data_IF_576279140683
#
_entry.id   IF_576279140683
#
_cell.length_a   1.000
_cell.length_b   1.000
_cell.length_c   1.000
_cell.angle_alpha   90.00
_cell.angle_beta   90.00
_cell.angle_gamma   90.00
#
_symmetry.space_group_name_H-M   'P 1'
#
loop_
_entity.id
_entity.type
_entity.pdbx_description
1 polymer ?
#
# COMPACT_ATOMS: atom_id res chain seq x y z
N UNK A 1 41.73 -8.73 37.73
CA UNK A 1 42.46 -8.99 38.40
C UNK A 1 41.78 -7.74 39.94
N UNK A 2 41.37 -8.63 40.78
CA UNK A 2 41.95 -9.36 41.98
C UNK A 2 40.67 -9.80 42.81
N UNK A 3 40.58 -11.10 42.87
CA UNK A 3 39.49 -11.42 43.90
C UNK A 3 40.00 -12.14 45.00
N UNK A 4 39.43 -11.77 46.00
CA UNK A 4 39.19 -13.27 46.89
C UNK A 4 39.90 -13.00 49.17
N UNK A 5 38.72 -13.17 49.92
CA UNK A 5 39.00 -13.84 50.78
C UNK A 5 39.71 -13.08 52.06
N UNK A 6 39.28 -13.36 53.50
CA UNK A 6 38.26 -14.32 54.65
C UNK A 6 38.19 -13.48 55.83
N UNK A 7 37.50 -13.44 56.31
CA UNK A 7 37.40 -14.41 57.99
C UNK A 7 35.85 -14.58 58.34
N UNK A 8 35.80 -15.66 59.52
CA UNK A 8 35.05 -15.73 59.81
C UNK A 8 34.53 -15.17 61.39
N UNK A 9 33.11 -15.49 61.67
CA UNK A 9 33.16 -15.90 62.97
C UNK A 9 31.82 -17.32 63.74
N UNK A 10 31.87 -17.79 64.38
CA UNK A 10 31.29 -18.75 64.79
C UNK A 10 30.43 -18.55 65.54
N UNK A 11 28.70 -19.03 65.87
CA UNK A 11 27.70 -19.19 66.57
C UNK A 11 26.92 -19.78 66.52
N UNK A 12 26.67 -20.83 66.56
CA UNK A 12 25.37 -21.77 67.31
C UNK A 12 24.04 -21.88 66.77
N UNK A 13 23.61 -22.93 66.50
CA UNK A 13 22.34 -23.12 65.99
C UNK A 13 21.21 -23.05 67.47
N UNK A 14 20.06 -22.68 67.07
CA UNK A 14 18.95 -22.76 68.06
C UNK A 14 17.89 -23.09 66.74
N UNK A 15 17.36 -24.45 66.73
CA UNK A 15 16.17 -24.62 65.81
C UNK A 15 15.44 -23.63 65.25
N UNK A 16 15.01 -22.99 64.34
CA UNK A 16 13.64 -22.30 64.17
C UNK A 16 12.89 -23.31 62.93
N UNK A 17 11.96 -24.54 63.53
CA UNK A 17 10.88 -24.64 62.73
C UNK A 17 10.79 -23.67 61.58
N UNK A 18 10.88 -23.61 60.35
CA UNK A 18 10.34 -23.50 58.88
C UNK A 18 9.19 -22.83 58.60
N UNK A 19 8.41 -22.48 59.44
CA UNK A 19 6.92 -21.68 58.93
C UNK A 19 6.69 -21.51 57.38
N UNK A 20 5.83 -22.59 56.93
CA UNK A 20 5.78 -22.83 55.70
C UNK A 20 4.79 -21.47 55.26
N UNK A 21 5.05 -20.71 54.39
CA UNK A 21 4.36 -19.85 54.08
C UNK A 21 3.37 -20.10 53.26
N UNK A 22 1.44 -19.70 54.14
CA UNK A 22 0.67 -20.55 53.46
C UNK A 22 0.05 -19.89 51.82
N UNK A 23 0.76 -18.72 51.15
CA UNK A 23 -0.02 -18.26 50.07
C UNK A 23 1.32 -18.44 48.95
N UNK A 24 2.61 -19.07 49.80
CA UNK A 24 3.72 -20.58 48.90
C UNK A 24 2.31 -21.61 48.09
N UNK A 25 2.31 -22.30 49.22
CA UNK A 25 1.32 -23.59 48.98
C UNK A 25 0.27 -23.11 48.54
N UNK A 26 -0.48 -22.35 48.83
CA UNK A 26 -2.26 -21.90 47.85
C UNK A 26 -1.45 -21.29 46.27
N UNK A 27 -0.40 -21.07 46.10
CA UNK A 27 -0.08 -20.88 44.63
C UNK A 27 0.92 -22.25 43.69
N UNK A 28 1.28 -23.10 44.87
CA UNK A 28 1.43 -24.11 44.45
C UNK A 28 0.43 -25.39 44.02
N UNK A 29 -1.14 -25.62 44.99
CA UNK A 29 -1.71 -25.92 44.34
C UNK A 29 -2.70 -25.49 43.65
N UNK A 30 -2.96 -24.41 43.22
CA UNK A 30 -3.75 -23.68 42.38
C UNK A 30 -2.72 -23.79 40.99
N UNK A 31 -1.32 -23.97 40.53
CA UNK A 31 -0.90 -24.46 39.84
C UNK A 31 -0.74 -25.85 39.68
N UNK A 32 -1.38 -26.55 40.06
CA UNK A 32 -1.54 -28.72 40.33
C UNK A 32 -3.23 -28.51 40.02
N UNK A 33 -3.92 -27.62 40.57
CA UNK A 33 -5.23 -27.83 39.88
C UNK A 33 -5.68 -27.10 38.71
N UNK A 34 -4.44 -26.60 37.99
CA UNK A 34 -4.92 -25.85 36.96
C UNK A 34 -4.13 -26.97 35.60
N UNK A 35 -3.72 -28.01 35.71
CA UNK A 35 -3.02 -29.46 34.78
C UNK A 35 -3.73 -30.16 34.31
N UNK A 36 -5.59 -30.24 34.43
CA UNK A 36 -6.19 -31.57 34.18
C UNK A 36 -7.56 -30.77 33.13
N UNK A 37 -7.68 -29.35 33.55
CA UNK A 37 -8.42 -28.99 32.33
C UNK A 37 -7.92 -29.05 31.06
N UNK A 38 -8.42 -29.92 30.33
CA UNK A 38 -8.05 -30.27 29.13
C UNK A 38 -8.72 -29.11 28.45
N UNK A 39 -7.60 -27.89 27.62
CA UNK A 39 -8.46 -26.60 26.36
C UNK A 39 -9.69 -27.66 26.06
N UNK A 40 -10.57 -26.83 25.59
CA UNK A 40 -11.47 -27.49 24.54
C UNK A 40 -10.46 -27.43 23.17
N UNK A 41 -10.41 -28.92 22.58
CA UNK A 41 -8.96 -28.18 21.25
C UNK A 41 -9.79 -27.39 20.29
N UNK A 42 -9.03 -26.14 20.08
CA UNK A 42 -9.65 -25.64 19.23
C UNK A 42 -10.09 -26.13 17.96
N UNK A 43 -11.03 -26.11 17.60
CA UNK A 43 -11.61 -27.07 16.83
C UNK A 43 -11.03 -25.65 15.13
N UNK A 44 -10.13 -26.67 14.37
CA UNK A 44 -10.04 -26.03 12.86
C UNK A 44 -10.68 -26.07 12.43
N UNK A 45 -11.33 -24.91 12.44
CA UNK A 45 -12.88 -24.85 11.47
C UNK A 45 -11.93 -24.79 10.07
N UNK A 46 -11.82 -25.37 9.11
CA UNK A 46 -11.38 -25.08 8.05
C UNK A 46 -12.23 -23.62 6.96
N UNK A 47 -11.39 -22.83 6.96
CA UNK A 47 -11.76 -22.43 6.00
C UNK A 47 -12.29 -22.54 4.66
N UNK A 48 -13.79 -22.37 4.70
CA UNK A 48 -14.66 -22.25 3.65
C UNK A 48 -13.64 -22.20 2.15
N UNK A 49 -13.61 -22.53 0.72
CA UNK A 49 -13.14 -21.82 0.35
C UNK A 49 -13.66 -20.62 -0.32
N UNK A 50 -13.28 -19.70 -0.71
CA UNK A 50 -13.69 -18.51 -1.31
C UNK A 50 -14.07 -18.65 -2.58
N UNK A 51 -15.26 -18.45 -3.10
CA UNK A 51 -15.87 -18.49 -4.70
C UNK A 51 -15.26 -17.16 -5.11
N UNK A 52 -15.03 -17.02 -6.59
CA UNK A 52 -14.42 -16.17 -7.72
C UNK A 52 -15.65 -15.52 -7.50
N UNK A 53 -15.42 -13.76 -7.54
CA UNK A 53 -16.20 -12.79 -7.45
C UNK A 53 -17.06 -12.60 -8.81
N UNK A 54 -18.35 -13.12 -8.79
CA UNK A 54 -18.62 -13.22 -10.07
C UNK A 54 -19.26 -11.52 -10.73
N UNK A 55 -19.00 -10.77 -10.69
CA UNK A 55 -19.27 -9.41 -11.64
C UNK A 55 -19.19 -9.70 -13.16
N UNK A 56 -19.94 -8.74 -13.85
CA UNK A 56 -20.24 -8.93 -15.58
C UNK A 56 -18.99 -8.45 -16.09
N UNK A 57 -18.12 -7.83 -15.24
CA UNK A 57 -16.90 -6.71 -15.80
C UNK A 57 -15.70 -8.03 -16.00
N UNK A 58 -15.58 -8.81 -14.96
CA UNK A 58 -14.64 -9.80 -14.36
C UNK A 58 -15.28 -10.63 -15.25
N UNK A 59 -15.90 -11.45 -15.62
CA UNK A 59 -16.29 -12.26 -16.21
C UNK A 59 -15.88 -12.42 -17.41
N UNK A 60 -15.58 -11.11 -18.23
CA UNK A 60 -16.14 -10.82 -19.60
C UNK A 60 -14.28 -10.68 -19.88
N UNK A 61 -13.70 -10.43 -18.75
CA UNK A 61 -12.00 -10.16 -18.96
C UNK A 61 -11.69 -11.82 -18.75
N UNK A 62 -12.32 -12.81 -18.55
CA UNK A 62 -11.87 -14.26 -18.45
C UNK A 62 -11.31 -14.48 -19.92
N UNK A 63 -10.70 -14.97 -20.19
CA UNK A 63 -9.72 -15.65 -21.62
C UNK A 63 -9.37 -14.35 -21.92
N UNK A 64 -9.64 -13.23 -21.63
CA UNK A 64 -8.84 -12.02 -22.14
C UNK A 64 -7.13 -12.01 -21.71
N UNK A 65 -6.50 -11.16 -22.92
CA UNK A 65 -4.87 -10.99 -22.92
C UNK A 65 -4.89 -9.86 -21.74
N UNK A 66 -4.89 -9.79 -20.72
CA UNK A 66 -4.95 -8.66 -19.64
C UNK A 66 -3.44 -8.17 -19.26
N UNK A 67 -2.94 -6.93 -19.95
CA UNK A 67 -1.59 -7.13 -19.25
C UNK A 67 -1.46 -5.90 -18.37
N UNK A 68 -0.76 -6.06 -17.75
CA UNK A 68 -0.10 -5.09 -16.65
C UNK A 68 1.22 -4.00 -16.70
N UNK A 69 1.11 -2.90 -17.20
CA UNK A 69 1.43 -1.96 -17.60
C UNK A 69 2.79 -1.57 -16.25
N UNK A 70 3.32 -2.52 -15.78
CA UNK A 70 3.81 -1.92 -14.04
C UNK A 70 4.67 -3.07 -13.47
N UNK A 71 5.93 -2.59 -13.25
CA UNK A 71 6.75 -3.71 -12.42
C UNK A 71 6.60 -3.74 -11.29
N UNK A 72 5.56 -3.13 -10.47
CA UNK A 72 5.07 -3.12 -9.49
C UNK A 72 4.54 -4.26 -8.46
N UNK A 73 5.07 -5.28 -7.63
CA UNK A 73 4.81 -6.51 -7.51
C UNK A 73 3.22 -6.34 -6.53
N UNK A 74 3.08 -5.17 -5.39
CA UNK A 74 1.86 -5.03 -4.78
C UNK A 74 0.47 -4.38 -5.89
N UNK A 75 0.54 -4.06 -6.86
CA UNK A 75 -0.22 -3.41 -7.79
C UNK A 75 -0.89 -5.11 -8.94
N UNK A 76 0.03 -5.97 -8.95
CA UNK A 76 -0.39 -7.18 -9.03
C UNK A 76 -0.70 -8.59 -8.21
N UNK A 77 -0.32 -7.86 -7.19
CA UNK A 77 -0.85 -8.73 -5.85
C UNK A 77 -2.54 -8.35 -5.50
N UNK A 78 -2.51 -6.94 -5.80
CA UNK A 78 -4.08 -6.33 -5.27
C UNK A 78 -4.87 -6.93 -6.58
N UNK A 79 -4.71 -6.87 -7.92
CA UNK A 79 -5.71 -7.24 -8.82
C UNK A 79 -5.96 -8.74 -8.56
N UNK A 80 -4.77 -9.26 -7.99
CA UNK A 80 -5.29 -11.24 -7.96
C UNK A 80 -6.36 -11.37 -7.13
N UNK A 81 -6.36 -10.29 -6.02
CA UNK A 81 -7.29 -10.50 -4.96
C UNK A 81 -8.75 -10.82 -5.51
N UNK A 82 -9.23 -10.01 -6.69
CA UNK A 82 -10.84 -10.19 -7.04
C UNK A 82 -10.12 -11.22 -8.58
N UNK A 83 -9.35 -11.93 -8.85
CA UNK A 83 -9.20 -12.95 -9.88
C UNK A 83 -8.50 -12.68 -11.52
N UNK A 84 -7.89 -10.92 -10.99
CA UNK A 84 -7.64 -10.37 -12.43
C UNK A 84 -5.93 -11.33 -12.18
N UNK A 85 -5.45 -11.87 -13.22
CA UNK A 85 -4.12 -12.71 -12.92
C UNK A 85 -3.70 -11.69 -14.43
N UNK A 86 -2.86 -10.97 -14.60
CA UNK A 86 -2.66 -10.11 -15.93
C UNK A 86 -0.95 -10.40 -16.42
N UNK A 87 -0.78 -10.45 -17.55
CA UNK A 87 0.71 -10.43 -17.57
C UNK A 87 1.38 -9.37 -17.89
N UNK A 88 2.54 -9.40 -16.74
CA UNK A 88 3.39 -8.41 -16.24
C UNK A 88 4.09 -7.94 -17.70
N UNK A 89 3.69 -6.70 -18.34
CA UNK A 89 4.97 -5.97 -19.16
C UNK A 89 5.03 -4.39 -18.88
N UNK A 90 6.22 -4.25 -17.63
CA UNK A 90 6.32 -3.30 -17.86
C UNK A 90 6.77 -1.88 -18.49
N UNK A 91 6.44 -0.45 -18.28
CA UNK A 91 6.50 0.20 -19.46
C UNK A 91 7.99 0.64 -19.52
N UNK A 92 8.53 0.89 -20.58
CA UNK A 92 10.16 1.60 -20.77
C UNK A 92 9.54 3.26 -21.10
N UNK A 93 8.26 3.64 -20.70
CA UNK A 93 8.27 5.38 -21.02
C UNK A 93 8.92 5.95 -19.74
N UNK A 94 9.98 6.95 -19.84
CA UNK A 94 10.89 8.02 -19.05
C UNK A 94 9.93 8.48 -18.45
N UNK A 95 9.69 8.62 -17.46
CA UNK A 95 8.78 9.68 -16.46
C UNK A 95 9.17 10.94 -16.61
N UNK A 96 9.27 11.65 -17.78
CA UNK A 96 9.68 12.44 -18.12
C UNK A 96 8.97 13.97 -18.48
N UNK A 97 7.51 13.92 -17.82
CA UNK A 97 6.47 15.01 -17.77
C UNK A 97 6.58 15.98 -16.45
N UNK A 98 6.88 16.99 -16.83
CA UNK A 98 7.30 18.26 -16.20
C UNK A 98 5.99 18.48 -14.93
N UNK A 99 6.39 18.78 -13.41
CA UNK A 99 5.46 18.65 -12.93
C UNK A 99 5.32 20.38 -12.95
N UNK A 100 5.80 21.10 -13.60
CA UNK A 100 5.40 22.53 -13.17
C UNK A 100 4.31 22.46 -14.26
N UNK A 101 3.98 21.73 -15.23
CA UNK A 101 3.04 21.58 -16.48
C UNK A 101 1.80 21.26 -15.48
N UNK A 102 1.68 20.72 -14.35
CA UNK A 102 0.60 20.22 -13.37
C UNK A 102 0.40 21.14 -11.91
N UNK A 103 1.02 22.33 -11.89
CA UNK A 103 0.99 23.40 -10.69
C UNK A 103 -0.20 23.84 -10.56
N UNK A 104 -1.53 23.73 -10.99
CA UNK A 104 -2.51 23.91 -10.83
C UNK A 104 -3.56 23.10 -10.60
N UNK A 105 -3.38 21.46 -11.00
CA UNK A 105 -3.56 20.41 -10.73
C UNK A 105 -2.85 19.45 -10.99
N UNK A 106 -2.39 19.11 -9.29
CA UNK A 106 -1.41 18.12 -9.05
C UNK A 106 -1.88 16.83 -9.60
N UNK A 107 -2.76 16.28 -9.27
CA UNK A 107 -3.99 15.36 -9.12
C UNK A 107 -3.73 14.90 -10.84
N UNK A 108 -3.44 15.68 -11.95
CA UNK A 108 -3.73 15.25 -13.02
C UNK A 108 -2.55 14.75 -13.32
N UNK A 109 -1.23 14.53 -12.65
CA UNK A 109 0.09 14.28 -12.90
C UNK A 109 -0.01 12.88 -13.26
N UNK A 110 -0.40 12.18 -12.37
CA UNK A 110 -0.22 10.89 -12.13
C UNK A 110 -1.40 10.16 -13.28
N UNK A 111 -2.36 10.89 -13.53
CA UNK A 111 -2.77 10.11 -14.69
C UNK A 111 -2.37 10.68 -15.53
N UNK A 112 -1.64 11.33 -16.50
CA UNK A 112 -0.90 11.44 -17.42
C UNK A 112 -0.18 10.62 -17.55
N UNK A 113 0.88 10.76 -16.69
CA UNK A 113 1.98 9.18 -16.27
C UNK A 113 1.73 7.95 -16.56
N UNK A 114 0.35 7.88 -16.07
CA UNK A 114 -0.55 6.19 -15.93
C UNK A 114 -0.84 6.27 -17.48
N UNK A 115 -1.59 7.33 -18.01
CA UNK A 115 -1.53 7.22 -19.74
C UNK A 115 -0.50 6.95 -21.09
N UNK A 116 0.51 7.82 -20.62
CA UNK A 116 1.65 7.43 -21.74
C UNK A 116 1.68 6.34 -21.38
N UNK A 117 1.94 5.74 -20.25
CA UNK A 117 2.78 4.06 -19.90
C UNK A 117 1.75 3.32 -20.29
N UNK A 118 0.65 3.26 -20.41
CA UNK A 118 -0.44 2.44 -20.91
C UNK A 118 -0.72 2.38 -22.35
N UNK A 119 -0.06 3.70 -23.09
CA UNK A 119 0.08 3.65 -24.46
C UNK A 119 1.24 3.47 -25.25
N UNK A 120 2.37 3.67 -24.13
CA UNK A 120 4.08 2.80 -24.74
C UNK A 120 3.66 1.58 -25.02
N UNK A 121 2.81 1.00 -23.47
CA UNK A 121 3.00 -0.85 -23.61
C UNK A 121 2.57 -1.37 -24.73
N UNK A 122 0.70 -0.45 -24.90
CA UNK A 122 0.16 -1.29 -25.51
C UNK A 122 1.26 -1.09 -27.54
N UNK A 123 1.43 0.08 -27.74
CA UNK A 123 1.95 0.41 -29.18
C UNK A 123 3.07 -0.15 -29.16
N UNK A 124 3.56 -0.92 -27.98
CA UNK A 124 5.17 -1.28 -28.46
C UNK A 124 4.61 -3.01 -28.44
N UNK A 125 3.56 -3.64 -27.97
CA UNK A 125 3.22 -4.97 -27.51
C UNK A 125 2.22 -4.85 -29.20
N UNK A 126 1.25 -4.09 -29.87
CA UNK A 126 1.02 -4.58 -31.47
C UNK A 126 2.47 -4.38 -32.41
N UNK A 127 3.13 -3.57 -32.29
CA UNK A 127 4.53 -3.91 -32.99
C UNK A 127 5.14 -4.56 -33.18
N UNK A 128 5.37 -5.40 -32.12
CA UNK A 128 6.75 -6.51 -31.71
C UNK A 128 5.83 -7.54 -31.94
N UNK A 129 4.06 -7.89 -31.63
CA UNK A 129 3.89 -9.19 -31.70
C UNK A 129 2.00 -8.76 -32.56
N UNK A 130 1.77 -8.23 -33.56
CA UNK A 130 0.06 -8.03 -33.64
C UNK A 130 -0.85 -9.55 -33.55
N UNK A 131 -0.14 -10.52 -33.66
CA UNK A 131 -1.49 -11.41 -33.27
C UNK A 131 -1.56 -12.17 -31.63
N UNK A 132 -0.24 -11.50 -30.97
CA UNK A 132 -0.52 -11.18 -29.11
C UNK A 132 -0.66 -10.20 -28.70
N UNK A 133 -1.97 -9.09 -29.18
CA UNK A 133 -2.02 -7.89 -29.04
C UNK A 133 -3.00 -7.93 -27.89
N UNK A 134 -2.64 -7.06 -27.34
CA UNK A 134 -3.36 -7.75 -25.78
C UNK A 134 -5.05 -7.20 -26.05
N UNK A 135 -5.91 -7.59 -25.17
CA UNK A 135 -7.36 -6.85 -25.43
C UNK A 135 -7.39 -6.20 -24.23
N UNK A 136 -6.71 -6.30 -23.41
CA UNK A 136 -6.51 -4.45 -22.29
C UNK A 136 -5.40 -4.67 -22.02
N UNK A 137 -4.57 -3.05 -21.61
CA UNK A 137 -3.57 -2.62 -20.35
C UNK A 137 -4.48 -1.77 -19.82
N UNK A 138 -3.73 -2.52 -18.31
CA UNK A 138 -3.85 -1.57 -17.15
C UNK A 138 -2.34 -0.55 -16.73
N UNK A 139 -2.86 0.13 -16.63
CA UNK A 139 -1.10 1.08 -15.92
C UNK A 139 -1.79 1.93 -15.01
N UNK A 140 -0.77 2.18 -14.00
CA UNK A 140 -0.87 2.81 -12.99
C UNK A 140 0.37 3.67 -12.28
N UNK A 141 0.01 4.90 -12.30
CA UNK A 141 1.00 5.50 -11.70
C UNK A 141 0.56 6.21 -9.81
N UNK A 142 1.60 6.29 -8.92
CA UNK A 142 1.30 6.59 -7.93
C UNK A 142 2.24 7.56 -6.72
N UNK A 143 1.75 8.95 -6.66
CA UNK A 143 2.94 9.79 -6.35
C UNK A 143 2.26 10.28 -4.27
N UNK A 144 2.98 10.84 -3.95
CA UNK A 144 2.22 11.52 -2.64
C UNK A 144 2.23 12.76 -3.11
N UNK A 145 1.36 13.56 -2.74
CA UNK A 145 1.23 14.92 -2.98
C UNK A 145 1.08 15.62 -1.52
N UNK A 146 2.21 16.53 -1.10
CA UNK A 146 2.70 17.49 0.43
C UNK A 146 1.78 18.92 -0.17
N UNK A 147 1.08 19.03 0.38
CA UNK A 147 0.56 20.55 0.56
C UNK A 147 1.57 22.03 0.93
N UNK A 148 2.02 22.61 0.47
CA UNK A 148 3.02 23.67 0.45
C UNK A 148 2.73 24.17 1.82
N UNK A 149 1.68 24.80 1.91
CA UNK A 149 1.54 25.84 3.15
C UNK A 149 0.18 25.39 4.13
N UNK A 150 -0.23 23.41 4.09
CA UNK A 150 -1.01 23.12 5.14
C UNK A 150 -0.87 23.62 6.43
N UNK A 151 -1.82 23.64 7.18
CA UNK A 151 -1.83 23.67 8.72
C UNK A 151 -1.01 22.33 8.80
N UNK A 152 -0.34 21.59 10.19
CA UNK A 152 -1.08 20.63 11.05
C UNK A 152 -2.25 20.55 10.92
N UNK A 153 -2.77 19.70 9.65
CA UNK A 153 -4.74 19.39 10.19
C UNK A 153 -4.88 18.11 11.51
N UNK A 154 -5.74 18.91 12.10
CA UNK A 154 -6.03 18.06 13.56
C UNK A 154 -6.98 17.40 12.68
N UNK A 155 -7.03 16.08 13.73
CA UNK A 155 -7.35 14.34 13.30
C UNK A 155 -9.45 14.95 12.69
N UNK A 156 -9.34 14.11 11.77
CA UNK A 156 -10.92 14.49 11.10
C UNK A 156 -11.02 15.60 10.83
N UNK A 157 -10.55 16.86 10.42
CA UNK A 157 -11.01 17.60 9.12
C UNK A 157 -10.61 16.62 7.68
N UNK A 158 -11.00 16.54 7.06
CA UNK A 158 -11.29 17.10 5.08
C UNK A 158 -10.79 18.05 4.79
N UNK A 159 -9.53 18.31 3.75
CA UNK A 159 -9.85 18.59 2.89
C UNK A 159 -10.45 19.67 2.09
N UNK A 160 -11.74 18.95 2.17
CA UNK A 160 -12.53 19.34 1.20
C UNK A 160 -13.29 20.98 1.43
N UNK A 161 -12.98 21.29 3.10
CA UNK A 161 -13.44 22.07 3.57
C UNK A 161 -12.68 23.18 3.91
N UNK A 162 -11.49 23.01 3.42
CA UNK A 162 -9.72 24.53 2.79
C UNK A 162 -10.50 24.84 1.56
N UNK A 163 -11.30 25.66 1.13
CA UNK A 163 -11.55 26.22 -0.07
C UNK A 163 -10.46 27.17 -0.40
N UNK A 164 -9.26 26.95 -0.19
CA UNK A 164 -7.86 28.46 -0.40
C UNK A 164 -7.63 27.10 -1.83
N UNK A 165 -6.75 28.56 -2.67
CA UNK A 165 -5.78 27.23 -3.80
C UNK A 165 -4.87 27.06 -3.71
N UNK A 166 -4.53 25.32 -2.44
CA UNK A 166 -3.76 25.00 -2.25
C UNK A 166 -3.05 24.44 -3.10
N UNK A 167 -1.15 24.84 -3.09
CA UNK A 167 -0.88 24.15 -4.12
C UNK A 167 0.28 22.68 -3.17
N UNK A 168 0.74 22.00 -4.33
CA UNK A 168 0.73 20.62 -3.39
C UNK A 168 2.20 20.39 -4.27
N UNK A 169 2.90 20.38 -3.40
CA UNK A 169 4.19 19.33 -3.98
C UNK A 169 3.99 17.83 -4.10
N UNK A 170 4.46 17.11 -5.34
CA UNK A 170 4.88 16.05 -5.90
C UNK A 170 5.63 15.14 -5.80
N UNK A 171 6.05 14.37 -4.73
CA UNK A 171 6.66 13.84 -4.41
C UNK A 171 6.56 12.10 -4.80
N UNK A 172 7.48 11.79 -5.35
CA UNK A 172 7.72 10.21 -6.45
C UNK A 172 8.67 9.51 -5.21
N UNK A 173 9.47 8.63 -5.62
CA UNK A 173 10.30 8.39 -5.09
C UNK A 173 11.64 8.45 -4.89
N UNK A 174 11.92 8.01 -3.43
CA UNK A 174 13.19 9.15 -3.21
C UNK A 174 14.25 8.50 -3.68
N UNK A 175 15.13 9.69 -4.36
CA UNK A 175 16.19 9.51 -4.89
C UNK A 175 17.11 8.63 -3.92
N UNK A 176 17.33 9.20 -2.99
CA UNK A 176 18.42 7.81 -2.39
C UNK A 176 17.52 8.60 -0.58
N UNK A 177 18.42 7.85 0.28
CA UNK A 177 17.91 7.89 1.81
C UNK A 177 18.05 9.16 2.49
N UNK A 178 19.06 10.09 2.01
CA UNK A 178 18.48 11.68 2.38
C UNK A 178 17.55 12.44 2.17
N UNK A 179 17.22 12.26 0.69
CA UNK A 179 15.86 12.93 0.09
C UNK A 179 14.90 11.45 0.65
N UNK A 180 14.61 10.34 1.38
CA UNK A 180 13.80 9.40 2.04
C UNK A 180 13.26 10.21 3.35
N UNK A 181 14.98 10.66 3.85
CA UNK A 181 14.58 11.49 5.28
C UNK A 181 13.96 12.67 5.32
N UNK A 182 14.18 14.02 4.06
CA UNK A 182 13.73 14.59 4.12
C UNK A 182 12.01 14.65 3.72
N UNK A 183 11.57 13.58 2.83
CA UNK A 183 10.42 13.52 2.66
C UNK A 183 9.70 13.26 4.04
N UNK A 184 10.09 12.04 4.80
CA UNK A 184 9.57 11.89 6.24
C UNK A 184 9.33 12.73 7.10
N UNK A 185 10.44 13.41 7.15
CA UNK A 185 10.44 14.23 8.18
C UNK A 185 9.44 15.34 7.49
N UNK A 186 9.36 15.66 6.62
CA UNK A 186 8.48 16.61 6.05
C UNK A 186 6.82 16.58 6.12
N UNK A 187 7.13 14.99 6.15
CA UNK A 187 5.13 14.28 7.03
C UNK A 187 5.00 14.01 7.95
N UNK A 188 5.68 14.16 9.20
CA UNK A 188 5.46 14.00 10.51
C UNK A 188 4.63 15.13 11.07
N UNK A 189 3.80 14.59 11.50
CA UNK A 189 2.94 14.90 12.28
C UNK A 189 1.86 15.79 11.19
N UNK A 190 1.79 15.86 10.15
CA UNK A 190 1.04 16.32 8.40
C UNK A 190 -0.03 14.63 8.38
N UNK A 191 -0.46 15.21 7.51
CA UNK A 191 -1.63 14.61 6.85
C UNK A 191 -0.98 15.39 4.96
N UNK A 192 -1.25 14.25 4.12
CA UNK A 192 -0.58 13.46 3.12
C UNK A 192 -1.76 13.39 1.71
N UNK A 193 -1.80 13.66 0.77
CA UNK A 193 -2.51 12.67 0.14
C UNK A 193 -1.90 11.77 -1.13
N UNK A 194 -2.18 10.66 -1.11
CA UNK A 194 -1.69 9.58 -1.97
C UNK A 194 -2.70 9.49 -2.76
N UNK A 195 -2.44 9.48 -4.02
CA UNK A 195 -2.60 10.04 -5.36
C UNK A 195 -2.62 8.78 -6.31
N UNK A 196 -3.01 7.29 -6.87
CA UNK A 196 -3.23 6.67 -7.90
C UNK A 196 -3.72 7.21 -9.06
N UNK A 197 -3.26 7.34 -10.62
CA UNK A 197 -3.87 7.65 -11.46
C UNK A 197 -3.77 6.50 -12.17
N UNK A 198 -4.80 5.86 -13.08
CA UNK A 198 -5.46 5.02 -13.29
C UNK A 198 -5.06 5.01 -15.08
N UNK A 199 -4.82 4.27 -15.80
CA UNK A 199 -5.72 4.46 -17.42
C UNK A 199 -5.79 2.85 -17.82
N UNK A 200 -6.92 2.51 -18.46
CA UNK A 200 -7.59 1.60 -19.36
C UNK A 200 -7.09 1.75 -20.37
N UNK A 201 -6.33 1.09 -21.18
CA UNK A 201 -6.26 1.01 -22.55
C UNK A 201 -6.90 -0.32 -23.60
N UNK A 202 -7.19 0.08 -24.51
CA UNK A 202 -7.66 -1.40 -25.17
C UNK A 202 -8.29 -1.14 -27.04
N UNK A 203 -8.38 -2.01 -27.43
CA UNK A 203 -8.43 -1.77 -28.84
C UNK A 203 -9.74 -1.00 -29.35
N UNK A 204 -9.81 -0.41 -30.08
CA UNK A 204 -11.12 0.35 -31.13
C UNK A 204 -10.82 0.29 -32.27
N UNK A 205 -11.76 0.27 -33.48
CA UNK A 205 -11.75 0.15 -34.89
C UNK A 205 -11.43 1.57 -35.26
N UNK A 206 -11.81 2.86 -34.52
CA UNK A 206 -11.39 4.35 -35.01
C UNK A 206 -9.68 4.34 -34.81
N UNK A 207 -9.74 5.08 -35.94
CA UNK A 207 -7.77 5.73 -35.69
C UNK A 207 -7.66 6.35 -34.11
N UNK A 208 -6.53 6.30 -33.10
CA UNK A 208 -5.17 5.29 -33.70
C UNK A 208 -5.72 3.76 -33.32
N UNK A 209 -6.47 3.22 -33.57
CA UNK A 209 -6.68 1.95 -33.38
C UNK A 209 -6.77 1.64 -31.78
N UNK A 210 -6.95 2.01 -30.65
CA UNK A 210 -6.82 2.12 -29.07
C UNK A 210 -7.88 3.04 -28.21
N UNK A 211 -8.22 2.87 -27.81
CA UNK A 211 -8.95 4.11 -26.94
C UNK A 211 -8.22 4.13 -24.89
N UNK A 212 -8.49 5.32 -24.67
CA UNK A 212 -7.96 5.59 -23.40
C UNK A 212 -9.18 5.61 -22.43
N UNK A 213 -9.19 4.98 -21.31
CA UNK A 213 -9.94 5.70 -20.25
C UNK A 213 -9.48 5.51 -18.63
N UNK A 214 -9.45 7.00 -17.99
CA UNK A 214 -8.42 7.01 -16.91
C UNK A 214 -9.93 7.94 -15.53
N UNK A 215 -9.14 6.99 -14.42
CA UNK A 215 -9.54 7.97 -13.38
C UNK A 215 -8.45 8.11 -12.42
N UNK A 216 -8.69 8.91 -11.35
CA UNK A 216 -7.44 8.76 -10.36
C UNK A 216 -8.53 8.77 -8.68
N UNK A 217 -7.50 7.76 -7.91
CA UNK A 217 -8.37 8.44 -6.62
C UNK A 217 -7.21 8.78 -5.81
N UNK A 218 -8.10 9.59 -4.51
CA UNK A 218 -6.98 10.26 -3.56
C UNK A 218 -7.39 9.75 -2.26
N UNK A 219 -6.36 9.57 -1.43
CA UNK A 219 -6.80 9.02 -0.25
C UNK A 219 -6.14 9.70 0.60
N UNK A 220 -6.13 11.01 2.18
CA UNK A 220 -5.68 11.14 2.68
C UNK A 220 -4.79 10.08 3.78
N UNK A 221 -3.68 10.05 4.15
CA UNK A 221 -2.36 9.57 5.00
C UNK A 221 -2.25 10.29 5.93
N UNK A 222 -2.41 9.91 7.35
CA UNK A 222 -2.36 10.84 8.74
C UNK A 222 -1.45 10.53 9.36
N UNK A 223 0.25 11.24 9.73
CA UNK A 223 0.91 10.48 10.56
C UNK A 223 1.35 11.07 11.82
N UNK A 224 1.62 10.46 12.64
CA UNK A 224 1.72 10.47 14.04
C UNK A 224 3.50 11.80 13.60
N UNK A 225 3.27 12.11 14.90
CA UNK A 225 4.65 12.92 15.54
C UNK A 225 5.55 11.73 15.16
N UNK A 226 6.79 12.06 14.11
CA UNK A 226 7.55 10.57 14.19
C UNK A 226 9.06 11.42 15.02
N UNK A 227 9.80 11.37 16.12
CA UNK A 227 11.13 11.56 16.09
C UNK A 227 12.08 11.45 15.12
N UNK A 228 13.10 11.96 14.68
CA UNK A 228 14.43 11.63 13.81
C UNK A 228 15.09 10.73 13.61
N UNK A 229 15.19 10.00 15.25
CA UNK A 229 15.85 8.78 15.33
C UNK A 229 15.48 7.78 15.00
N UNK A 230 13.82 7.31 14.90
CA UNK A 230 12.79 6.54 14.44
C UNK A 230 13.09 6.68 13.04
N UNK A 231 12.26 7.60 12.15
CA UNK A 231 12.68 7.91 10.66
C UNK A 231 14.11 7.47 10.52
N UNK A 232 15.38 7.75 10.79
CA UNK A 232 16.35 7.17 10.62
C UNK A 232 16.29 5.58 10.68
N UNK A 233 16.06 5.29 11.59
CA UNK A 233 15.78 3.35 11.86
C UNK A 233 15.01 2.97 10.58
N UNK A 234 14.17 3.66 10.20
CA UNK A 234 13.50 3.17 9.40
C UNK A 234 13.88 3.11 7.88
N UNK A 235 14.53 4.51 7.42
CA UNK A 235 15.27 4.55 6.73
C UNK A 235 16.39 3.21 6.24
N UNK A 236 17.24 2.73 7.25
CA UNK A 236 18.11 1.74 7.37
C UNK A 236 17.49 0.36 7.25
N UNK A 237 16.08 0.39 6.96
CA UNK A 237 15.36 -0.83 6.68
C UNK A 237 15.28 -1.41 4.94
N UNK A 238 15.64 -0.02 4.15
CA UNK A 238 15.33 0.46 2.71
C UNK A 238 14.09 0.09 2.58
N UNK A 239 13.02 -0.15 3.31
CA UNK A 239 11.74 -0.70 2.95
C UNK A 239 10.99 0.36 2.07
N UNK A 240 11.27 1.96 2.17
CA UNK A 240 10.43 2.72 1.69
C UNK A 240 11.64 3.82 0.41
N UNK A 241 12.33 3.09 -0.21
CA UNK A 241 13.02 3.70 -1.16
C UNK A 241 12.12 3.61 -2.48
N UNK A 242 11.73 2.36 -2.48
CA UNK A 242 11.21 2.24 -4.08
C UNK A 242 9.89 3.05 -3.74
N UNK A 243 9.12 3.13 -3.13
CA UNK A 243 7.81 3.55 -2.68
C UNK A 243 7.48 5.34 -3.04
N UNK A 244 6.69 5.80 -3.17
CA UNK A 244 6.08 7.21 -3.53
C UNK A 244 6.03 7.80 -1.59
N UNK A 245 6.60 8.49 -1.32
CA UNK A 245 6.88 9.78 -0.36
C UNK A 245 7.65 9.31 0.58
N UNK A 246 8.35 7.66 0.40
CA UNK A 246 9.33 7.07 1.33
C UNK A 246 8.95 6.36 2.29
N UNK A 247 7.68 6.02 2.02
CA UNK A 247 7.10 5.37 3.11
C UNK A 247 6.23 3.86 2.78
N UNK A 248 5.79 2.91 3.61
CA UNK A 248 4.92 1.81 3.34
C UNK A 248 3.78 1.47 4.43
N UNK A 249 2.81 1.76 4.24
CA UNK A 249 1.39 1.60 4.88
C UNK A 249 0.97 0.27 5.37
N UNK A 250 1.85 -0.81 4.57
CA UNK A 250 2.08 -2.43 4.36
C UNK A 250 3.21 -2.71 4.89
N UNK A 251 4.12 -2.95 6.05
CA UNK A 251 4.98 -2.96 6.77
C UNK A 251 5.32 -2.57 7.50
N UNK A 252 6.78 -2.34 7.23
CA UNK A 252 7.92 -1.74 9.31
C UNK A 252 7.12 -0.07 9.35
N UNK A 253 6.82 0.61 7.70
CA UNK A 253 6.18 2.05 7.89
C UNK A 253 4.45 2.53 8.47
N UNK A 254 3.97 0.86 9.01
CA UNK A 254 2.97 1.16 9.38
C UNK A 254 2.83 1.85 10.77
N UNK A 255 3.79 1.58 11.48
CA UNK A 255 3.68 2.24 12.77
C UNK A 255 3.85 3.66 12.86
N UNK A 256 3.83 4.73 11.26
CA UNK A 256 4.21 5.91 10.96
C UNK A 256 2.73 6.75 10.97
N UNK A 257 1.85 6.04 10.33
CA UNK A 257 0.65 5.94 10.18
C UNK A 257 -0.57 6.30 10.86
N UNK A 258 -1.03 7.20 11.63
CA UNK A 258 -2.31 7.32 12.39
C UNK A 258 -3.27 7.11 12.15
N UNK A 259 -3.92 7.43 11.16
CA UNK A 259 -5.36 6.60 10.10
C UNK A 259 -4.66 6.97 8.54
N UNK A 260 -5.98 6.34 7.88
CA UNK A 260 -6.43 6.67 6.19
C UNK A 260 -7.73 7.48 6.35
N UNK A 261 -7.92 8.59 5.47
CA UNK A 261 -9.56 8.38 5.85
C UNK A 261 -9.43 8.38 3.38
N UNK A 262 -9.53 7.34 3.27
CA UNK A 262 -9.65 6.73 2.02
C UNK A 262 -9.68 5.60 1.24
N UNK A 263 -9.35 5.23 0.25
CA UNK A 263 -9.17 3.42 -0.34
C UNK A 263 -7.38 3.33 0.11
N UNK A 264 -7.62 1.95 1.32
CA UNK A 264 -6.28 1.81 1.52
C UNK A 264 -5.66 1.30 0.40
N UNK A 265 -5.76 0.49 -0.34
CA UNK A 265 -5.37 0.31 -1.37
C UNK A 265 -5.12 0.71 -2.62
N UNK A 266 -5.36 1.82 -2.68
CA UNK A 266 -5.38 3.48 -3.32
C UNK A 266 -3.61 3.68 -2.48
N UNK A 267 -3.42 3.76 -1.37
CA UNK A 267 -2.32 3.90 -0.35
C UNK A 267 -1.07 2.75 -0.96
N UNK A 268 -1.87 1.60 -1.12
CA UNK A 268 -0.60 0.73 -1.26
C UNK A 268 -0.71 0.57 -2.92
N UNK A 269 -1.42 1.21 -3.83
CA UNK A 269 -0.44 1.66 -5.16
C UNK A 269 -1.10 1.45 -5.98
N UNK A 270 -2.54 0.80 -6.21
CA UNK A 270 -3.74 0.70 -6.56
C UNK A 270 -4.95 0.65 -5.97
N UNK A 271 -5.82 1.13 -6.98
CA UNK A 271 -7.34 1.92 -6.14
C UNK A 271 -8.07 0.68 -6.59
N UNK A 272 -8.22 -0.59 -6.18
CA UNK A 272 -9.37 -1.49 -5.93
C UNK A 272 -10.77 -1.90 -6.64
N UNK A 273 -10.88 -0.89 -5.71
CA UNK A 273 -12.34 -0.66 -5.47
C UNK A 273 -12.95 -0.09 -6.42
N UNK A 274 -12.44 0.97 -6.79
CA UNK A 274 -12.97 2.11 -7.91
C UNK A 274 -12.46 1.32 -9.46
N UNK A 275 -11.53 0.45 -9.44
CA UNK A 275 -11.19 0.26 -10.62
C UNK A 275 -11.99 -0.55 -11.10
N UNK A 276 -12.58 -1.56 -10.12
CA UNK A 276 -13.52 -2.49 -10.77
C UNK A 276 -14.68 -2.08 -11.07
N UNK A 277 -15.65 -1.06 -10.40
CA UNK A 277 -16.91 0.27 -10.63
C UNK A 277 -16.31 0.46 -11.95
N UNK A 278 -15.36 1.54 -12.30
CA UNK A 278 -14.76 1.77 -12.80
C UNK A 278 -15.26 1.06 -14.91
N UNK A 279 -14.44 -0.09 -14.69
CA UNK A 279 -14.59 -1.36 -15.67
C UNK A 279 -15.96 -1.33 -15.34
N UNK A 280 -16.58 -1.96 -14.76
CA UNK A 280 -18.71 -2.37 -14.63
C UNK A 280 -19.05 -1.17 -15.82
N UNK A 281 -18.19 0.46 -15.21
CA UNK A 281 -19.20 1.48 -15.47
C UNK A 281 -18.67 1.48 -16.96
N UNK A 282 -17.22 1.31 -17.76
CA UNK A 282 -16.70 1.18 -19.21
C UNK A 282 -17.25 0.42 -19.61
N UNK A 283 -17.74 -0.89 -19.45
CA UNK A 283 -17.83 -1.89 -20.27
C UNK A 283 -19.66 -1.95 -20.30
N UNK A 284 -20.16 -1.19 -19.74
CA UNK A 284 -21.86 -1.43 -19.41
C UNK A 284 -22.11 0.05 -20.64
N UNK A 285 -20.74 1.19 -20.89
CA UNK A 285 -20.79 2.03 -21.87
C UNK A 285 -20.65 2.32 -23.14
N UNK A 286 -19.76 1.32 -23.28
CA UNK A 286 -19.15 1.58 -24.35
C UNK A 286 -19.00 -0.30 -24.91
N UNK A 287 -19.53 -0.52 -25.93
CA UNK A 287 -20.07 -1.58 -26.35
C UNK A 287 -18.50 -2.44 -27.21
N UNK A 288 -17.92 -1.44 -27.64
CA UNK A 288 -16.11 -1.69 -28.09
C UNK A 288 -15.67 -2.42 -27.45
N UNK A 289 -15.35 -1.75 -26.15
CA UNK A 289 -14.70 -2.41 -24.91
C UNK A 289 -14.53 -4.36 -24.88
N UNK A 290 -13.53 -5.11 -24.83
CA UNK A 290 -13.25 -6.02 -24.65
C UNK A 290 -13.96 -6.89 -25.95
N UNK A 291 -14.67 -6.45 -27.25
CA UNK A 291 -15.15 -7.20 -28.05
C UNK A 291 -14.12 -8.47 -28.68
N UNK A 292 -14.54 -9.25 -28.78
CA UNK A 292 -13.60 -10.35 -29.39
C UNK A 292 -14.27 -10.46 -30.69
N UNK A 293 -13.51 -10.47 -31.97
CA UNK A 293 -13.85 -11.02 -32.87
C UNK A 293 -14.52 -12.14 -33.30
#
# INVERSE_FOLDING_TARGET
>A
MFNLFKLFSSGHGSGSVAEKDPAMEALKAAASANANEKQPSSTNIPALPIQPLNLPSLAKLRGKHVVLASSSPRRRDILAQVGIHPHVVPSTFAETLSKEDFAHDAHAYPINTATEKGKEVYERMVMEDDKNSPDLVISADTVVLVPDNAPSLSKGQSWDEAHGEMSYSVCEKPIDKADQYRMLADASGRSLQVVTGVCITYPTLQAPGYAQRTFANATTVHFFDIDPYTIDRYIDTNEGIDRAGGFAVQGLGAFMVEGITGDYNNVVGFPLAEFVRFLDTLIENDEDVLQVE
#
